data_IF_299183167199
#
_entry.id   IF_299183167199
#
_cell.length_a   1.000
_cell.length_b   1.000
_cell.length_c   1.000
_cell.angle_alpha   90.00
_cell.angle_beta   90.00
_cell.angle_gamma   90.00
#
_symmetry.space_group_name_H-M   'P 1'
#
loop_
_entity.id
_entity.type
_entity.pdbx_description
1 polymer ?
2 non-polymer ?
3 non-polymer ?
4 water ?
#
# COMPACT_ATOMS: atom_id res chain seq x y z
N UNK A 1 -3.29 -6.64 -3.12
CA UNK A 1 -3.75 -7.83 -2.35
C UNK A 1 -5.19 -8.24 -2.71
N UNK A 2 -6.01 -7.32 -3.19
CA UNK A 2 -7.44 -7.49 -3.50
C UNK A 2 -7.88 -6.45 -4.53
N UNK A 3 -9.17 -6.44 -4.96
CA UNK A 3 -9.62 -5.63 -6.11
C UNK A 3 -9.55 -4.11 -5.90
N UNK A 4 -9.53 -3.67 -4.63
CA UNK A 4 -9.32 -2.25 -4.28
C UNK A 4 -7.93 -1.83 -4.67
N UNK A 5 -6.95 -2.62 -4.27
CA UNK A 5 -5.52 -2.39 -4.59
C UNK A 5 -5.28 -2.54 -6.09
N UNK A 6 -6.01 -3.46 -6.73
CA UNK A 6 -5.95 -3.67 -8.19
C UNK A 6 -6.31 -2.37 -8.93
N UNK A 7 -7.44 -1.77 -8.57
CA UNK A 7 -7.88 -0.51 -9.23
C UNK A 7 -6.86 0.59 -8.93
N UNK A 8 -6.44 0.74 -7.67
CA UNK A 8 -5.46 1.77 -7.25
C UNK A 8 -4.19 1.64 -8.09
N UNK A 9 -3.65 0.40 -8.20
CA UNK A 9 -2.40 0.14 -8.94
C UNK A 9 -2.56 0.54 -10.41
N UNK A 10 -3.70 0.23 -11.01
CA UNK A 10 -4.00 0.55 -12.42
C UNK A 10 -3.95 2.07 -12.65
N UNK A 11 -4.44 2.85 -11.70
CA UNK A 11 -4.39 4.34 -11.77
C UNK A 11 -2.96 4.79 -11.57
N UNK A 12 -2.25 4.26 -10.54
CA UNK A 12 -0.90 4.75 -10.27
C UNK A 12 0.01 4.48 -11.47
N UNK A 13 -0.12 3.31 -12.12
CA UNK A 13 0.87 2.86 -13.13
C UNK A 13 0.75 3.71 -14.40
N UNK A 14 -0.41 4.29 -14.70
CA UNK A 14 -0.59 5.00 -15.98
C UNK A 14 -0.88 6.49 -15.76
N UNK A 15 -1.42 6.88 -14.60
CA UNK A 15 -2.03 8.23 -14.50
C UNK A 15 -1.36 9.06 -13.41
N UNK A 16 -0.14 8.74 -13.00
CA UNK A 16 0.56 9.60 -12.00
C UNK A 16 1.96 9.95 -12.52
N UNK A 17 2.41 11.12 -12.08
CA UNK A 17 3.80 11.58 -12.30
C UNK A 17 4.28 12.10 -10.94
N UNK A 18 5.57 12.26 -10.81
CA UNK A 18 6.14 12.92 -9.62
C UNK A 18 6.29 14.41 -9.97
N UNK A 19 5.57 15.29 -9.26
CA UNK A 19 5.68 16.74 -9.46
C UNK A 19 6.58 17.34 -8.36
N UNK A 20 7.48 18.24 -8.75
CA UNK A 20 8.37 18.95 -7.78
C UNK A 20 8.22 20.46 -8.01
N UNK A 21 7.79 21.17 -6.95
CA UNK A 21 7.72 22.65 -6.89
C UNK A 21 8.76 23.09 -5.86
N UNK A 22 8.86 24.39 -5.60
CA UNK A 22 9.71 24.95 -4.51
C UNK A 22 9.20 24.54 -3.13
N UNK A 23 7.97 24.04 -3.02
CA UNK A 23 7.35 23.58 -1.75
C UNK A 23 7.48 22.06 -1.53
N UNK A 24 8.07 21.29 -2.45
CA UNK A 24 8.36 19.87 -2.27
C UNK A 24 8.01 18.98 -3.47
N UNK A 25 8.10 17.68 -3.24
CA UNK A 25 7.68 16.60 -4.16
C UNK A 25 6.26 16.15 -3.83
N UNK A 26 5.40 16.03 -4.84
CA UNK A 26 3.98 15.63 -4.69
C UNK A 26 3.66 14.52 -5.70
N UNK A 27 2.84 13.59 -5.28
CA UNK A 27 2.08 12.71 -6.20
C UNK A 27 1.20 13.67 -7.01
N UNK A 28 1.14 13.47 -8.32
CA UNK A 28 0.32 14.34 -9.20
C UNK A 28 -0.48 13.39 -10.09
N UNK A 29 -1.81 13.52 -10.06
CA UNK A 29 -2.74 12.71 -10.85
C UNK A 29 -2.96 13.39 -12.20
N UNK A 30 -2.65 12.68 -13.28
CA UNK A 30 -3.03 13.10 -14.65
C UNK A 30 -4.44 12.64 -14.95
N UNK A 31 -5.30 13.51 -15.52
CA UNK A 31 -6.74 13.22 -15.67
C UNK A 31 -7.08 12.97 -17.15
N UNK A 32 -6.56 13.81 -18.06
CA UNK A 32 -6.79 13.60 -19.51
C UNK A 32 -5.88 14.57 -20.24
N UNK A 33 -5.59 14.27 -21.51
CA UNK A 33 -4.74 15.15 -22.35
C UNK A 33 -3.52 15.53 -21.46
N UNK A 34 -3.19 16.83 -21.34
CA UNK A 34 -1.97 17.25 -20.57
C UNK A 34 -2.44 17.92 -19.28
N UNK A 35 -3.61 17.53 -18.79
CA UNK A 35 -4.26 18.18 -17.62
C UNK A 35 -4.10 17.27 -16.40
N UNK A 36 -3.54 17.82 -15.33
CA UNK A 36 -3.32 17.09 -14.08
C UNK A 36 -3.83 17.94 -12.89
N UNK A 37 -3.84 17.34 -11.70
CA UNK A 37 -4.21 18.05 -10.45
C UNK A 37 -3.10 17.88 -9.41
N UNK A 38 -3.06 18.84 -8.50
CA UNK A 38 -2.10 18.86 -7.37
C UNK A 38 -2.73 19.69 -6.26
N UNK A 39 -2.39 19.48 -4.98
CA UNK A 39 -2.86 20.39 -3.91
C UNK A 39 -2.40 21.84 -4.14
N UNK A 40 -3.32 22.79 -3.88
CA UNK A 40 -3.04 24.23 -4.12
C UNK A 40 -1.82 24.70 -3.29
N UNK A 41 -1.61 24.13 -2.11
CA UNK A 41 -0.45 24.49 -1.25
C UNK A 41 0.90 24.06 -1.87
N UNK A 42 0.91 23.29 -2.97
CA UNK A 42 2.15 23.07 -3.76
C UNK A 42 2.65 24.35 -4.42
N UNK A 43 1.83 25.39 -4.55
CA UNK A 43 2.19 26.74 -5.10
C UNK A 43 2.82 26.59 -6.50
N UNK A 44 2.08 26.00 -7.42
CA UNK A 44 2.60 25.80 -8.81
C UNK A 44 2.94 27.17 -9.40
N UNK A 45 4.10 27.28 -10.07
CA UNK A 45 4.50 28.49 -10.80
C UNK A 45 4.47 28.29 -12.29
N UNK A 46 5.32 29.04 -13.00
CA UNK A 46 5.44 29.06 -14.47
C UNK A 46 6.20 27.81 -14.94
N UNK A 47 7.06 27.25 -14.09
CA UNK A 47 7.89 26.04 -14.35
C UNK A 47 7.67 25.05 -13.19
N UNK A 48 7.56 23.78 -13.54
CA UNK A 48 7.42 22.65 -12.59
C UNK A 48 8.36 21.52 -13.07
N UNK A 49 8.86 20.67 -12.18
CA UNK A 49 9.60 19.44 -12.57
C UNK A 49 8.61 18.28 -12.56
N UNK A 50 8.57 17.50 -13.66
CA UNK A 50 7.67 16.34 -13.85
C UNK A 50 8.61 15.15 -14.10
N UNK A 51 8.70 14.23 -13.13
CA UNK A 51 9.64 13.08 -13.24
C UNK A 51 11.04 13.64 -13.52
N UNK A 52 11.41 14.71 -12.80
CA UNK A 52 12.73 15.40 -12.81
C UNK A 52 13.06 16.07 -14.14
N UNK A 53 12.07 16.35 -14.99
CA UNK A 53 12.22 17.08 -16.27
C UNK A 53 11.58 18.46 -16.12
N UNK A 54 12.34 19.49 -16.42
CA UNK A 54 11.87 20.89 -16.42
C UNK A 54 10.73 21.03 -17.43
N UNK A 55 9.57 21.49 -16.98
CA UNK A 55 8.30 21.51 -17.77
C UNK A 55 7.60 22.88 -17.61
N UNK A 56 7.28 23.53 -18.72
CA UNK A 56 6.53 24.80 -18.68
C UNK A 56 5.09 24.49 -18.28
N UNK A 57 4.56 25.32 -17.40
CA UNK A 57 3.11 25.28 -17.03
C UNK A 57 2.35 26.18 -18.02
N UNK A 58 1.45 25.60 -18.79
CA UNK A 58 0.67 26.38 -19.80
C UNK A 58 -0.48 27.11 -19.12
N UNK A 59 -1.04 26.55 -18.04
CA UNK A 59 -2.16 27.17 -17.29
C UNK A 59 -2.22 26.51 -15.91
N UNK A 60 -2.58 27.28 -14.89
CA UNK A 60 -2.81 26.72 -13.53
C UNK A 60 -3.96 27.46 -12.87
N UNK A 61 -4.95 26.74 -12.36
CA UNK A 61 -6.15 27.39 -11.81
C UNK A 61 -6.44 26.77 -10.43
N UNK A 62 -6.29 27.57 -9.38
CA UNK A 62 -6.66 27.19 -8.00
C UNK A 62 -8.18 27.27 -7.88
N UNK A 63 -8.82 26.12 -7.70
CA UNK A 63 -10.30 26.05 -7.73
C UNK A 63 -10.87 26.59 -6.42
N UNK A 64 -12.00 27.29 -6.53
CA UNK A 64 -12.80 27.76 -5.37
C UNK A 64 -14.26 27.47 -5.67
N UNK A 65 -15.10 27.23 -4.67
CA UNK A 65 -16.53 27.04 -4.95
C UNK A 65 -17.21 28.39 -5.20
N UNK A 66 -18.52 28.33 -5.46
CA UNK A 66 -19.27 29.56 -5.88
C UNK A 66 -19.54 30.46 -4.67
N UNK A 67 -19.29 30.01 -3.44
CA UNK A 67 -19.17 30.92 -2.26
C UNK A 67 -17.75 31.54 -2.16
N UNK A 68 -16.85 31.32 -3.13
CA UNK A 68 -15.46 31.85 -3.13
C UNK A 68 -14.73 31.26 -1.92
N UNK A 69 -14.97 29.98 -1.62
CA UNK A 69 -14.23 29.19 -0.58
C UNK A 69 -13.21 28.27 -1.28
N UNK A 70 -12.00 28.24 -0.77
CA UNK A 70 -10.91 27.34 -1.21
C UNK A 70 -11.45 25.90 -1.38
N UNK A 71 -11.10 25.22 -2.48
CA UNK A 71 -11.28 23.75 -2.63
C UNK A 71 -9.96 22.96 -2.49
N UNK A 72 -8.81 23.64 -2.50
CA UNK A 72 -7.45 23.06 -2.30
C UNK A 72 -7.01 22.22 -3.51
N UNK A 73 -7.72 22.31 -4.64
CA UNK A 73 -7.32 21.64 -5.91
C UNK A 73 -6.79 22.72 -6.86
N UNK A 74 -5.60 22.50 -7.41
CA UNK A 74 -5.11 23.27 -8.57
C UNK A 74 -5.13 22.35 -9.82
N UNK A 75 -5.72 22.83 -10.89
CA UNK A 75 -5.73 22.12 -12.18
C UNK A 75 -4.59 22.73 -12.97
N UNK A 76 -3.71 21.87 -13.45
CA UNK A 76 -2.49 22.31 -14.18
C UNK A 76 -2.54 21.77 -15.60
N UNK A 77 -2.22 22.59 -16.60
CA UNK A 77 -2.00 22.08 -17.97
C UNK A 77 -0.50 22.15 -18.24
N UNK A 78 0.11 21.01 -18.57
CA UNK A 78 1.59 20.85 -18.66
C UNK A 78 1.99 20.92 -20.13
N UNK A 79 3.09 21.60 -20.42
CA UNK A 79 3.70 21.57 -21.77
C UNK A 79 4.51 20.27 -21.94
N UNK A 80 3.82 19.15 -21.99
CA UNK A 80 4.41 17.79 -22.01
C UNK A 80 4.15 17.20 -23.40
N UNK A 81 5.03 16.32 -23.89
CA UNK A 81 4.95 15.78 -25.26
C UNK A 81 4.06 14.54 -25.32
N UNK A 82 3.32 14.23 -24.27
CA UNK A 82 2.58 12.96 -24.20
C UNK A 82 1.29 13.23 -23.41
N UNK A 83 0.19 12.62 -23.81
CA UNK A 83 -1.11 12.72 -23.12
C UNK A 83 -1.26 11.61 -22.07
N UNK A 84 -2.03 11.92 -21.03
CA UNK A 84 -2.51 10.92 -20.04
C UNK A 84 -3.65 10.13 -20.66
N UNK A 85 -3.73 8.87 -20.28
CA UNK A 85 -4.98 8.08 -20.43
C UNK A 85 -6.13 8.89 -19.87
N UNK A 86 -7.23 9.00 -20.60
CA UNK A 86 -8.41 9.75 -20.15
C UNK A 86 -9.14 8.91 -19.09
N UNK A 87 -9.13 9.38 -17.84
CA UNK A 87 -9.82 8.67 -16.72
C UNK A 87 -11.01 9.48 -16.21
N UNK A 88 -11.52 10.44 -16.94
CA UNK A 88 -12.64 11.26 -16.43
C UNK A 88 -13.88 10.41 -16.14
N UNK A 89 -14.09 9.28 -16.84
CA UNK A 89 -15.27 8.44 -16.58
C UNK A 89 -15.18 7.71 -15.23
N UNK A 90 -14.05 7.78 -14.51
CA UNK A 90 -13.93 7.20 -13.15
C UNK A 90 -14.19 8.25 -12.05
N UNK A 91 -14.51 9.49 -12.43
CA UNK A 91 -14.74 10.59 -11.45
C UNK A 91 -16.21 10.60 -11.07
N UNK A 92 -16.52 10.75 -9.77
CA UNK A 92 -17.88 10.90 -9.29
C UNK A 92 -18.51 12.19 -9.82
N UNK A 93 -19.82 12.14 -10.02
CA UNK A 93 -20.56 13.35 -10.45
C UNK A 93 -21.00 14.21 -9.26
N UNK A 94 -21.20 13.63 -8.08
CA UNK A 94 -21.74 14.35 -6.90
C UNK A 94 -20.90 14.09 -5.65
N UNK A 95 -21.07 14.93 -4.63
CA UNK A 95 -20.44 14.77 -3.31
C UNK A 95 -21.05 13.53 -2.66
N UNK A 96 -20.25 12.70 -1.99
CA UNK A 96 -20.73 11.42 -1.45
C UNK A 96 -19.79 10.92 -0.37
N UNK A 97 -20.28 9.97 0.40
CA UNK A 97 -19.50 9.10 1.33
C UNK A 97 -19.16 7.81 0.58
N UNK A 98 -18.13 7.09 1.03
CA UNK A 98 -17.59 5.88 0.36
C UNK A 98 -17.18 4.85 1.39
N UNK A 99 -17.22 3.57 0.99
CA UNK A 99 -16.59 2.51 1.82
C UNK A 99 -15.27 2.06 1.18
N UNK A 100 -14.35 1.58 2.02
CA UNK A 100 -13.22 0.73 1.61
C UNK A 100 -12.39 1.47 0.55
N UNK A 101 -11.83 2.62 0.91
CA UNK A 101 -10.96 3.41 0.01
C UNK A 101 -9.49 3.04 0.24
N UNK A 102 -8.67 3.32 -0.78
CA UNK A 102 -7.19 3.16 -0.78
C UNK A 102 -6.61 4.53 -1.13
N UNK A 103 -5.59 4.91 -0.36
CA UNK A 103 -4.77 6.11 -0.64
C UNK A 103 -3.45 5.63 -1.21
N UNK A 104 -3.09 6.10 -2.40
CA UNK A 104 -1.88 5.65 -3.14
C UNK A 104 -0.93 6.82 -3.40
N UNK A 105 0.35 6.60 -3.10
CA UNK A 105 1.40 7.65 -3.16
C UNK A 105 2.55 7.10 -3.97
N UNK A 106 3.15 7.95 -4.81
CA UNK A 106 4.39 7.57 -5.51
C UNK A 106 5.31 8.78 -5.55
N UNK A 107 6.31 8.81 -4.65
CA UNK A 107 7.36 9.85 -4.65
C UNK A 107 8.72 9.17 -4.51
N UNK A 108 9.81 9.94 -4.62
CA UNK A 108 11.19 9.46 -4.29
C UNK A 108 11.23 8.87 -2.85
N UNK A 109 10.56 9.49 -1.88
CA UNK A 109 10.52 9.10 -0.45
C UNK A 109 9.59 7.89 -0.23
N UNK A 110 8.44 7.86 -0.92
CA UNK A 110 7.40 6.80 -0.71
C UNK A 110 7.01 6.19 -2.05
N UNK A 111 7.87 5.36 -2.69
CA UNK A 111 7.54 4.70 -3.95
C UNK A 111 6.58 3.53 -3.74
N UNK A 112 5.61 3.38 -4.66
CA UNK A 112 4.70 2.21 -4.70
C UNK A 112 4.03 2.00 -3.34
N UNK A 113 3.55 3.07 -2.71
CA UNK A 113 2.89 3.02 -1.39
C UNK A 113 1.37 2.98 -1.58
N UNK A 114 0.71 2.04 -0.90
CA UNK A 114 -0.76 1.84 -0.94
C UNK A 114 -1.24 1.67 0.49
N UNK A 115 -2.21 2.46 0.91
CA UNK A 115 -2.74 2.46 2.31
C UNK A 115 -4.24 2.18 2.26
N UNK A 116 -4.74 1.09 2.87
CA UNK A 116 -6.18 0.88 2.98
C UNK A 116 -6.72 1.78 4.09
N UNK A 117 -7.43 2.85 3.73
CA UNK A 117 -7.85 3.88 4.73
C UNK A 117 -9.23 3.57 5.26
N UNK A 118 -10.02 2.73 4.61
CA UNK A 118 -11.33 2.28 5.07
C UNK A 118 -12.42 3.27 4.71
N UNK A 119 -13.33 3.53 5.63
CA UNK A 119 -14.54 4.34 5.35
C UNK A 119 -14.18 5.82 5.14
N UNK A 120 -14.79 6.44 4.14
CA UNK A 120 -14.56 7.87 3.81
C UNK A 120 -15.86 8.67 4.02
N UNK A 121 -15.79 9.69 4.87
CA UNK A 121 -16.91 10.59 5.24
C UNK A 121 -16.88 11.84 4.36
N UNK A 122 -18.03 12.24 3.83
CA UNK A 122 -18.23 13.59 3.27
C UNK A 122 -18.22 14.56 4.46
N UNK A 123 -17.05 15.09 4.80
CA UNK A 123 -16.82 15.91 6.01
C UNK A 123 -17.30 17.34 5.77
N UNK A 124 -17.04 17.86 4.58
CA UNK A 124 -17.46 19.20 4.15
C UNK A 124 -16.45 20.26 4.53
N UNK A 125 -16.80 21.08 5.52
CA UNK A 125 -15.97 22.23 5.93
C UNK A 125 -14.81 21.76 6.81
N UNK A 126 -13.63 22.28 6.50
CA UNK A 126 -12.40 22.10 7.31
C UNK A 126 -11.61 23.38 7.28
N UNK A 127 -11.14 23.80 8.45
CA UNK A 127 -10.08 24.84 8.56
C UNK A 127 -8.73 24.16 8.37
N UNK A 128 -8.21 24.20 7.13
CA UNK A 128 -7.02 23.44 6.71
C UNK A 128 -5.80 24.34 6.70
N UNK A 129 -4.88 24.18 7.65
CA UNK A 129 -3.71 25.09 7.74
C UNK A 129 -4.13 26.55 7.91
N UNK A 130 -5.24 26.82 8.61
CA UNK A 130 -5.78 28.18 8.75
C UNK A 130 -6.70 28.64 7.60
N UNK A 131 -6.87 27.86 6.52
CA UNK A 131 -7.69 28.30 5.36
C UNK A 131 -9.04 27.60 5.37
N UNK A 132 -10.19 28.31 5.45
CA UNK A 132 -11.50 27.68 5.33
C UNK A 132 -11.57 26.92 3.98
N UNK A 133 -11.92 25.65 4.03
CA UNK A 133 -11.88 24.73 2.86
C UNK A 133 -13.18 23.94 2.79
N UNK A 134 -13.76 23.78 1.60
CA UNK A 134 -14.99 22.99 1.41
C UNK A 134 -14.69 21.67 0.66
N UNK A 135 -15.71 20.82 0.60
CA UNK A 135 -15.71 19.51 -0.13
C UNK A 135 -14.57 18.59 0.34
N UNK A 136 -14.34 18.55 1.64
CA UNK A 136 -13.30 17.68 2.25
C UNK A 136 -13.89 16.31 2.55
N UNK A 137 -13.12 15.29 2.18
CA UNK A 137 -13.36 13.88 2.55
C UNK A 137 -12.45 13.55 3.73
N UNK A 138 -12.94 12.77 4.69
CA UNK A 138 -12.13 12.40 5.87
C UNK A 138 -12.05 10.88 6.02
N UNK A 139 -10.88 10.39 6.39
CA UNK A 139 -10.64 8.96 6.66
C UNK A 139 -9.81 8.86 7.93
N UNK A 140 -10.01 7.77 8.67
CA UNK A 140 -9.43 7.61 10.03
C UNK A 140 -8.13 6.85 9.84
N UNK A 141 -7.15 7.47 9.19
CA UNK A 141 -5.77 6.94 9.11
C UNK A 141 -4.81 8.07 9.41
N UNK A 142 -3.77 7.81 10.27
CA UNK A 142 -2.73 8.76 10.62
C UNK A 142 -1.71 8.96 9.49
N UNK A 143 -2.18 9.67 8.47
CA UNK A 143 -1.37 10.09 7.29
C UNK A 143 -0.28 11.09 7.73
N UNK A 144 0.82 11.18 6.97
CA UNK A 144 2.04 11.91 7.36
C UNK A 144 2.50 12.76 6.18
N UNK A 145 3.37 13.74 6.48
CA UNK A 145 4.08 14.56 5.49
C UNK A 145 4.65 13.63 4.42
N UNK A 146 4.52 14.05 3.16
CA UNK A 146 4.97 13.26 1.99
C UNK A 146 3.82 12.58 1.26
N UNK A 147 2.61 12.54 1.84
CA UNK A 147 1.44 11.85 1.23
C UNK A 147 0.55 12.84 0.45
N UNK A 148 0.83 14.15 0.50
CA UNK A 148 -0.04 15.15 -0.18
C UNK A 148 0.01 14.90 -1.68
N UNK A 149 -1.17 14.94 -2.30
CA UNK A 149 -1.33 14.67 -3.73
C UNK A 149 -1.65 13.20 -3.93
N UNK A 150 -1.54 12.39 -2.87
CA UNK A 150 -1.86 10.95 -2.98
C UNK A 150 -3.26 10.77 -3.51
N UNK A 151 -3.49 9.71 -4.26
CA UNK A 151 -4.80 9.49 -4.92
C UNK A 151 -5.68 8.63 -4.03
N UNK A 152 -6.91 9.07 -3.84
CA UNK A 152 -7.95 8.29 -3.09
C UNK A 152 -8.88 7.64 -4.08
N UNK A 153 -8.94 6.30 -4.06
CA UNK A 153 -9.81 5.51 -4.97
C UNK A 153 -10.68 4.56 -4.15
N UNK A 154 -11.79 4.19 -4.75
CA UNK A 154 -12.51 2.94 -4.42
C UNK A 154 -12.43 2.05 -5.67
N UNK A 155 -12.96 0.84 -5.61
CA UNK A 155 -13.13 0.03 -6.84
C UNK A 155 -14.00 0.83 -7.82
N UNK A 156 -13.41 1.22 -8.93
CA UNK A 156 -14.09 1.82 -10.07
C UNK A 156 -14.16 3.32 -9.97
N UNK A 157 -13.76 3.98 -8.86
CA UNK A 157 -13.85 5.46 -8.77
C UNK A 157 -12.59 6.12 -8.20
N UNK A 158 -12.20 7.24 -8.83
CA UNK A 158 -11.11 8.14 -8.35
C UNK A 158 -11.79 9.32 -7.68
N UNK A 159 -11.73 9.40 -6.32
CA UNK A 159 -12.70 10.25 -5.58
C UNK A 159 -12.02 11.49 -4.98
N UNK A 160 -10.71 11.56 -4.89
CA UNK A 160 -10.05 12.69 -4.21
C UNK A 160 -8.54 12.65 -4.29
N UNK A 161 -7.92 13.72 -3.82
CA UNK A 161 -6.45 13.81 -3.62
C UNK A 161 -6.20 14.29 -2.20
N UNK A 162 -5.28 13.60 -1.53
CA UNK A 162 -4.87 13.84 -0.12
C UNK A 162 -4.32 15.28 0.01
N UNK A 163 -4.79 16.05 1.00
CA UNK A 163 -4.36 17.47 1.15
C UNK A 163 -3.92 17.77 2.59
N UNK A 164 -4.19 16.88 3.56
CA UNK A 164 -3.68 17.12 4.92
C UNK A 164 -4.11 16.08 5.94
N UNK A 165 -3.78 16.35 7.20
CA UNK A 165 -4.15 15.44 8.30
C UNK A 165 -3.95 16.12 9.63
N UNK A 166 -4.46 15.54 10.71
CA UNK A 166 -4.28 16.10 12.09
C UNK A 166 -3.51 15.13 12.98
N UNK A 167 -2.81 14.15 12.42
CA UNK A 167 -2.09 13.11 13.19
C UNK A 167 -2.90 11.84 13.36
N UNK A 168 -4.24 11.92 13.48
CA UNK A 168 -5.16 10.76 13.64
C UNK A 168 -6.04 10.54 12.41
N UNK A 169 -6.55 11.64 11.83
CA UNK A 169 -7.36 11.64 10.58
C UNK A 169 -6.55 12.20 9.39
N UNK A 170 -6.94 11.79 8.19
CA UNK A 170 -6.44 12.34 6.92
C UNK A 170 -7.60 12.96 6.17
N UNK A 171 -7.29 13.91 5.31
CA UNK A 171 -8.27 14.75 4.59
C UNK A 171 -7.91 14.80 3.10
N UNK A 172 -8.93 14.61 2.25
CA UNK A 172 -8.74 14.70 0.80
C UNK A 172 -9.71 15.76 0.26
N UNK A 173 -9.30 16.45 -0.78
CA UNK A 173 -10.19 17.31 -1.61
C UNK A 173 -10.93 16.42 -2.63
N UNK A 174 -12.24 16.58 -2.73
CA UNK A 174 -13.03 15.83 -3.72
C UNK A 174 -12.52 16.12 -5.12
N UNK A 175 -12.54 15.10 -5.97
CA UNK A 175 -12.55 15.30 -7.45
C UNK A 175 -13.98 15.03 -7.95
N UNK A 176 -14.48 15.94 -8.75
CA UNK A 176 -15.80 15.87 -9.39
C UNK A 176 -15.63 15.93 -10.90
N UNK A 177 -16.43 15.15 -11.61
CA UNK A 177 -16.42 15.13 -13.09
C UNK A 177 -16.53 16.57 -13.66
N UNK A 178 -17.39 17.40 -13.06
CA UNK A 178 -17.66 18.79 -13.52
C UNK A 178 -16.39 19.66 -13.53
N UNK A 179 -15.34 19.33 -12.77
CA UNK A 179 -14.08 20.14 -12.81
C UNK A 179 -13.37 20.03 -14.18
N UNK A 180 -13.63 18.98 -14.97
CA UNK A 180 -12.78 18.58 -16.14
C UNK A 180 -13.59 18.43 -17.43
N UNK A 181 -14.77 19.04 -17.52
CA UNK A 181 -15.59 19.08 -18.76
C UNK A 181 -14.91 20.03 -19.75
N UNK A 182 -15.11 19.82 -21.06
CA UNK A 182 -14.42 20.60 -22.13
C UNK A 182 -15.26 20.59 -23.41
N UNK B 2 11.36 6.17 5.10
CA UNK B 2 12.84 6.42 5.16
C UNK B 2 13.62 5.11 5.34
N UNK B 3 14.25 4.89 6.52
CA UNK B 3 14.91 3.62 6.81
C UNK B 3 13.93 2.44 6.77
N UNK B 4 12.69 2.62 7.29
CA UNK B 4 11.65 1.56 7.21
C UNK B 4 11.29 1.16 5.78
N UNK B 5 11.08 2.12 4.88
CA UNK B 5 10.80 1.85 3.43
C UNK B 5 12.03 1.27 2.71
N UNK B 6 13.25 1.77 2.97
CA UNK B 6 14.49 1.16 2.45
C UNK B 6 14.60 -0.32 2.88
N UNK B 7 14.36 -0.58 4.16
CA UNK B 7 14.51 -1.93 4.74
C UNK B 7 13.51 -2.86 4.02
N UNK B 8 12.25 -2.45 3.91
CA UNK B 8 11.20 -3.28 3.28
C UNK B 8 11.62 -3.61 1.85
N UNK B 9 12.10 -2.61 1.10
CA UNK B 9 12.57 -2.79 -0.31
C UNK B 9 13.71 -3.82 -0.34
N UNK B 10 14.71 -3.64 0.54
CA UNK B 10 15.93 -4.50 0.56
C UNK B 10 15.55 -5.97 0.77
N UNK B 11 14.57 -6.22 1.64
CA UNK B 11 14.03 -7.57 1.88
C UNK B 11 13.22 -8.07 0.66
N UNK B 12 12.39 -7.21 0.09
CA UNK B 12 11.60 -7.52 -1.14
C UNK B 12 12.55 -7.94 -2.27
N UNK B 13 13.54 -7.10 -2.56
CA UNK B 13 14.43 -7.27 -3.72
C UNK B 13 15.19 -8.60 -3.67
N UNK B 14 15.78 -8.98 -2.53
CA UNK B 14 16.65 -10.17 -2.47
C UNK B 14 15.99 -11.40 -1.84
N UNK B 15 14.96 -11.24 -1.01
CA UNK B 15 14.44 -12.35 -0.17
C UNK B 15 12.98 -12.72 -0.47
N UNK B 16 12.32 -12.13 -1.47
CA UNK B 16 10.88 -12.40 -1.72
C UNK B 16 10.76 -13.01 -3.13
N UNK B 17 10.08 -14.17 -3.23
CA UNK B 17 9.77 -14.84 -4.52
C UNK B 17 8.26 -15.02 -4.64
N UNK B 18 7.80 -15.28 -5.87
CA UNK B 18 6.37 -15.62 -6.14
C UNK B 18 6.23 -17.14 -6.07
N UNK B 19 5.43 -17.66 -5.12
CA UNK B 19 5.22 -19.12 -4.99
C UNK B 19 3.82 -19.41 -5.52
N UNK B 20 3.64 -20.46 -6.31
CA UNK B 20 2.31 -20.82 -6.84
C UNK B 20 2.05 -22.29 -6.45
N UNK B 21 1.03 -22.50 -5.63
CA UNK B 21 0.52 -23.84 -5.24
C UNK B 21 -0.74 -24.13 -6.05
N UNK B 22 -1.37 -25.27 -5.75
CA UNK B 22 -2.72 -25.62 -6.24
C UNK B 22 -3.69 -24.45 -5.98
N UNK B 23 -3.48 -23.66 -4.92
CA UNK B 23 -4.39 -22.58 -4.45
C UNK B 23 -4.15 -21.26 -5.21
N UNK B 24 -3.03 -21.12 -5.90
CA UNK B 24 -2.65 -19.92 -6.67
C UNK B 24 -1.41 -19.26 -6.09
N UNK B 25 -1.31 -17.93 -6.18
CA UNK B 25 -0.01 -17.25 -5.96
C UNK B 25 0.05 -16.65 -4.54
N UNK B 26 1.24 -16.77 -3.94
CA UNK B 26 1.56 -16.30 -2.59
C UNK B 26 2.90 -15.59 -2.59
N UNK B 27 2.98 -14.49 -1.84
CA UNK B 27 4.26 -13.86 -1.54
C UNK B 27 5.06 -14.81 -0.64
N UNK B 28 6.24 -15.22 -1.06
CA UNK B 28 7.04 -16.19 -0.25
C UNK B 28 8.30 -15.48 0.23
N UNK B 29 8.65 -15.66 1.51
CA UNK B 29 9.93 -15.16 2.05
C UNK B 29 11.00 -16.25 2.11
N UNK B 30 12.10 -16.07 1.38
CA UNK B 30 13.27 -16.92 1.56
C UNK B 30 14.09 -16.44 2.74
N UNK B 31 14.50 -17.34 3.61
CA UNK B 31 15.11 -16.99 4.92
C UNK B 31 16.64 -17.25 4.88
N UNK B 32 17.04 -18.40 4.40
CA UNK B 32 18.47 -18.81 4.27
C UNK B 32 18.58 -20.08 3.44
N UNK B 33 19.76 -20.34 2.84
CA UNK B 33 19.96 -21.60 2.09
C UNK B 33 18.80 -21.79 1.10
N UNK B 34 18.11 -22.93 1.13
CA UNK B 34 16.92 -23.15 0.25
C UNK B 34 15.67 -23.24 1.15
N UNK B 35 15.68 -22.54 2.27
CA UNK B 35 14.58 -22.56 3.28
C UNK B 35 13.75 -21.29 3.13
N UNK B 36 12.43 -21.45 2.98
CA UNK B 36 11.48 -20.34 2.80
C UNK B 36 10.26 -20.57 3.69
N UNK B 37 9.43 -19.57 3.83
CA UNK B 37 8.15 -19.69 4.59
C UNK B 37 7.01 -19.18 3.74
N UNK B 38 5.84 -19.75 4.00
CA UNK B 38 4.56 -19.44 3.28
C UNK B 38 3.45 -19.74 4.28
N UNK B 39 2.27 -19.09 4.22
CA UNK B 39 1.14 -19.47 5.08
C UNK B 39 0.71 -20.91 4.89
N UNK B 40 0.28 -21.57 5.98
CA UNK B 40 -0.08 -23.00 5.96
C UNK B 40 -1.26 -23.16 5.00
N UNK B 41 -2.13 -22.16 4.92
CA UNK B 41 -3.35 -22.24 4.05
C UNK B 41 -3.00 -22.30 2.56
N UNK B 42 -1.74 -22.10 2.15
CA UNK B 42 -1.30 -22.23 0.74
C UNK B 42 -1.35 -23.70 0.27
N UNK B 43 -1.41 -24.66 1.20
CA UNK B 43 -1.52 -26.11 0.87
C UNK B 43 -0.35 -26.52 -0.04
N UNK B 44 0.87 -26.36 0.48
CA UNK B 44 2.08 -26.75 -0.26
C UNK B 44 2.07 -28.27 -0.50
N UNK B 45 2.37 -28.66 -1.73
CA UNK B 45 2.40 -30.08 -2.14
C UNK B 45 3.80 -30.57 -2.36
N UNK B 46 3.95 -31.55 -3.26
CA UNK B 46 5.28 -32.14 -3.57
C UNK B 46 6.04 -31.20 -4.51
N UNK B 47 5.29 -30.44 -5.31
CA UNK B 47 5.85 -29.54 -6.37
C UNK B 47 5.24 -28.17 -6.12
N UNK B 48 6.05 -27.15 -6.29
CA UNK B 48 5.63 -25.73 -6.23
C UNK B 48 6.27 -25.00 -7.41
N UNK B 49 5.66 -23.88 -7.83
CA UNK B 49 6.28 -22.96 -8.82
C UNK B 49 6.91 -21.80 -8.05
N UNK B 50 8.16 -21.52 -8.34
CA UNK B 50 8.94 -20.39 -7.73
C UNK B 50 9.30 -19.46 -8.89
N UNK B 51 8.67 -18.28 -8.98
CA UNK B 51 8.87 -17.35 -10.12
C UNK B 51 8.63 -18.12 -11.44
N UNK B 52 7.56 -18.92 -11.48
CA UNK B 52 7.04 -19.65 -12.67
C UNK B 52 7.92 -20.86 -13.04
N UNK B 53 8.88 -21.24 -12.19
CA UNK B 53 9.75 -22.44 -12.38
C UNK B 53 9.22 -23.60 -11.52
N UNK B 54 8.84 -24.72 -12.14
CA UNK B 54 8.50 -26.00 -11.45
C UNK B 54 9.66 -26.40 -10.53
N UNK B 55 9.39 -26.56 -9.22
CA UNK B 55 10.43 -26.78 -8.17
C UNK B 55 9.97 -27.90 -7.24
N UNK B 56 10.79 -28.92 -7.05
CA UNK B 56 10.48 -29.96 -6.05
C UNK B 56 10.55 -29.32 -4.66
N UNK B 57 9.55 -29.59 -3.84
CA UNK B 57 9.60 -29.30 -2.38
C UNK B 57 10.18 -30.54 -1.67
N UNK B 58 11.39 -30.40 -1.14
CA UNK B 58 12.07 -31.55 -0.49
C UNK B 58 11.45 -31.83 0.88
N UNK B 59 11.00 -30.79 1.57
CA UNK B 59 10.43 -30.91 2.94
C UNK B 59 9.45 -29.77 3.17
N UNK B 60 8.36 -30.05 3.88
CA UNK B 60 7.39 -29.02 4.30
C UNK B 60 6.98 -29.35 5.74
N UNK B 61 7.06 -28.34 6.61
CA UNK B 61 6.69 -28.45 8.05
C UNK B 61 5.62 -27.40 8.37
N UNK B 62 4.40 -27.85 8.67
CA UNK B 62 3.29 -26.98 9.14
C UNK B 62 3.58 -26.72 10.63
N UNK B 63 4.12 -25.56 10.99
CA UNK B 63 4.62 -25.33 12.36
C UNK B 63 3.48 -25.33 13.39
N UNK B 64 3.79 -25.93 14.53
CA UNK B 64 2.94 -25.88 15.75
C UNK B 64 3.87 -25.61 16.94
N UNK B 65 3.35 -24.97 17.97
CA UNK B 65 4.17 -24.64 19.17
C UNK B 65 4.12 -25.81 20.17
N UNK B 66 4.76 -25.63 21.31
CA UNK B 66 4.92 -26.71 22.31
C UNK B 66 3.60 -26.97 23.05
N UNK B 67 2.55 -26.14 22.87
CA UNK B 67 1.18 -26.45 23.35
C UNK B 67 0.45 -27.29 22.29
N UNK B 68 1.14 -27.63 21.20
CA UNK B 68 0.57 -28.39 20.06
C UNK B 68 -0.54 -27.56 19.44
N UNK B 69 -0.29 -26.26 19.28
CA UNK B 69 -1.24 -25.32 18.65
C UNK B 69 -0.66 -24.83 17.31
N UNK B 70 -1.53 -24.71 16.32
CA UNK B 70 -1.15 -24.18 14.97
C UNK B 70 -0.48 -22.82 15.10
N UNK B 71 0.56 -22.58 14.29
CA UNK B 71 1.18 -21.22 14.10
C UNK B 71 0.92 -20.63 12.68
N UNK B 72 0.35 -21.41 11.76
CA UNK B 72 -0.10 -20.99 10.42
C UNK B 72 1.10 -20.64 9.52
N UNK B 73 2.30 -21.07 9.89
CA UNK B 73 3.55 -20.91 9.06
C UNK B 73 3.91 -22.32 8.61
N UNK B 74 4.20 -22.47 7.33
CA UNK B 74 4.81 -23.68 6.78
C UNK B 74 6.25 -23.34 6.35
N UNK B 75 7.23 -24.06 6.90
CA UNK B 75 8.64 -23.95 6.44
C UNK B 75 8.85 -24.95 5.31
N UNK B 76 9.43 -24.52 4.18
CA UNK B 76 9.67 -25.42 3.01
C UNK B 76 11.18 -25.42 2.70
N UNK B 77 11.71 -26.58 2.31
CA UNK B 77 13.08 -26.74 1.74
C UNK B 77 12.93 -27.03 0.26
N UNK B 78 13.47 -26.16 -0.58
CA UNK B 78 13.24 -26.18 -2.06
C UNK B 78 14.45 -26.82 -2.76
N UNK B 79 14.18 -27.66 -3.76
CA UNK B 79 15.21 -28.25 -4.66
C UNK B 79 15.54 -27.22 -5.74
N UNK B 80 16.42 -26.25 -5.44
CA UNK B 80 16.83 -25.21 -6.41
C UNK B 80 18.30 -24.81 -6.14
N UNK B 81 18.96 -24.37 -7.21
CA UNK B 81 20.41 -24.03 -7.18
C UNK B 81 20.61 -22.76 -6.35
N UNK B 82 19.81 -21.73 -6.61
CA UNK B 82 19.93 -20.41 -5.94
C UNK B 82 19.79 -20.60 -4.43
N UNK B 83 20.67 -19.95 -3.67
CA UNK B 83 20.62 -19.86 -2.20
C UNK B 83 20.04 -18.49 -1.84
N UNK B 84 19.16 -18.42 -0.86
CA UNK B 84 18.63 -17.12 -0.36
C UNK B 84 19.69 -16.44 0.49
N UNK B 85 19.74 -15.12 0.43
CA UNK B 85 20.54 -14.24 1.33
C UNK B 85 20.11 -14.51 2.79
N UNK B 86 21.04 -14.93 3.67
CA UNK B 86 20.70 -15.21 5.10
C UNK B 86 20.19 -13.93 5.76
N UNK B 87 18.97 -13.96 6.30
CA UNK B 87 18.31 -12.84 7.02
C UNK B 87 17.88 -13.27 8.42
N UNK B 88 18.40 -14.38 8.93
CA UNK B 88 18.00 -14.89 10.27
C UNK B 88 18.34 -13.87 11.35
N UNK B 89 19.38 -13.06 11.14
CA UNK B 89 19.79 -12.04 12.13
C UNK B 89 18.78 -10.90 12.23
N UNK B 90 17.80 -10.81 11.30
CA UNK B 90 16.75 -9.78 11.39
C UNK B 90 15.45 -10.32 12.00
N UNK B 91 15.42 -11.59 12.39
CA UNK B 91 14.23 -12.20 13.04
C UNK B 91 14.22 -11.90 14.53
N UNK B 92 13.08 -11.48 15.10
CA UNK B 92 12.94 -11.28 16.54
C UNK B 92 13.19 -12.56 17.35
N UNK B 93 13.80 -12.39 18.52
CA UNK B 93 14.06 -13.54 19.42
C UNK B 93 12.80 -13.85 20.22
N UNK B 94 12.00 -12.82 20.51
CA UNK B 94 10.83 -12.90 21.44
C UNK B 94 9.56 -12.37 20.75
N UNK B 95 8.40 -12.68 21.32
CA UNK B 95 7.10 -12.09 20.94
C UNK B 95 7.12 -10.62 21.37
N UNK B 96 6.54 -9.70 20.58
CA UNK B 96 6.63 -8.25 20.88
C UNK B 96 5.54 -7.48 20.11
N UNK B 97 5.27 -6.24 20.53
CA UNK B 97 4.49 -5.20 19.80
C UNK B 97 5.48 -4.35 18.99
N UNK B 98 5.01 -3.66 17.96
CA UNK B 98 5.85 -2.84 17.03
C UNK B 98 5.09 -1.60 16.55
N UNK B 99 5.84 -0.58 16.10
CA UNK B 99 5.24 0.57 15.37
C UNK B 99 5.85 0.71 13.97
N UNK B 100 5.13 1.43 13.13
CA UNK B 100 5.56 1.86 11.77
C UNK B 100 5.93 0.63 10.95
N UNK B 101 5.08 -0.40 10.99
CA UNK B 101 5.30 -1.62 10.17
C UNK B 101 4.88 -1.36 8.72
N UNK B 102 5.51 -2.11 7.82
CA UNK B 102 5.18 -2.15 6.39
C UNK B 102 4.90 -3.61 6.03
N UNK B 103 3.82 -3.80 5.28
CA UNK B 103 3.44 -5.09 4.66
C UNK B 103 3.83 -5.00 3.19
N UNK B 104 4.65 -5.93 2.71
CA UNK B 104 5.22 -5.94 1.34
C UNK B 104 4.75 -7.16 0.53
N UNK B 105 3.95 -6.88 -0.51
CA UNK B 105 3.23 -7.87 -1.35
C UNK B 105 3.98 -8.04 -2.67
N UNK B 106 4.15 -9.27 -3.14
CA UNK B 106 4.83 -9.51 -4.42
C UNK B 106 4.22 -10.73 -5.11
N UNK B 107 3.33 -10.49 -6.09
CA UNK B 107 2.75 -11.56 -6.95
C UNK B 107 2.76 -11.07 -8.40
N UNK B 108 2.33 -11.92 -9.32
CA UNK B 108 2.26 -11.51 -10.77
C UNK B 108 1.28 -10.35 -10.91
N UNK B 109 0.19 -10.37 -10.16
CA UNK B 109 -0.87 -9.32 -10.18
C UNK B 109 -0.43 -8.05 -9.45
N UNK B 110 0.36 -8.20 -8.37
CA UNK B 110 0.73 -7.10 -7.42
C UNK B 110 2.25 -7.12 -7.25
N UNK B 111 3.03 -6.72 -8.26
CA UNK B 111 4.48 -6.75 -8.16
C UNK B 111 4.94 -5.56 -7.30
N UNK B 112 5.92 -5.76 -6.44
CA UNK B 112 6.55 -4.64 -5.65
C UNK B 112 5.50 -3.68 -5.06
N UNK B 113 4.53 -4.17 -4.28
CA UNK B 113 3.52 -3.27 -3.62
C UNK B 113 3.83 -3.11 -2.10
N UNK B 114 3.88 -1.90 -1.55
CA UNK B 114 4.21 -1.61 -0.12
C UNK B 114 3.02 -0.97 0.60
N UNK B 115 2.57 -1.61 1.69
CA UNK B 115 1.34 -1.22 2.43
C UNK B 115 1.72 -0.87 3.86
N UNK B 116 1.89 0.44 4.19
CA UNK B 116 2.14 0.89 5.55
C UNK B 116 0.91 0.46 6.35
N UNK B 117 1.15 -0.27 7.43
CA UNK B 117 0.02 -0.72 8.30
C UNK B 117 0.09 0.01 9.64
N UNK B 118 1.29 0.45 10.04
CA UNK B 118 1.53 1.25 11.25
C UNK B 118 1.66 0.36 12.48
N UNK B 119 0.77 0.56 13.44
CA UNK B 119 0.90 -0.05 14.78
C UNK B 119 0.53 -1.53 14.70
N UNK B 120 1.43 -2.35 15.20
CA UNK B 120 1.27 -3.85 15.26
C UNK B 120 1.20 -4.30 16.73
N UNK B 121 0.13 -4.97 17.09
CA UNK B 121 -0.08 -5.54 18.44
C UNK B 121 0.26 -7.04 18.47
N UNK B 122 0.92 -7.51 19.51
CA UNK B 122 0.95 -8.92 19.94
C UNK B 122 -0.46 -9.32 20.38
N UNK B 123 -1.24 -9.91 19.47
CA UNK B 123 -2.68 -10.20 19.68
C UNK B 123 -2.79 -11.57 20.38
N UNK B 124 -1.93 -12.52 19.97
CA UNK B 124 -1.79 -13.85 20.55
C UNK B 124 -2.72 -14.86 19.91
N UNK B 125 -3.80 -15.23 20.63
CA UNK B 125 -4.72 -16.29 20.21
C UNK B 125 -5.73 -15.74 19.20
N UNK B 126 -5.97 -16.51 18.14
CA UNK B 126 -6.99 -16.24 17.11
C UNK B 126 -7.55 -17.57 16.62
N UNK B 127 -8.87 -17.62 16.52
CA UNK B 127 -9.56 -18.73 15.81
C UNK B 127 -9.57 -18.38 14.34
N UNK B 128 -8.63 -18.95 13.60
CA UNK B 128 -8.44 -18.60 12.17
C UNK B 128 -9.06 -19.68 11.27
N UNK B 129 -10.18 -19.37 10.60
CA UNK B 129 -10.88 -20.35 9.74
C UNK B 129 -11.32 -21.58 10.51
N UNK B 130 -11.61 -21.44 11.81
CA UNK B 130 -12.01 -22.55 12.68
C UNK B 130 -10.82 -23.25 13.34
N UNK B 131 -9.59 -22.84 13.05
CA UNK B 131 -8.38 -23.43 13.67
C UNK B 131 -7.81 -22.51 14.74
N UNK B 132 -7.72 -22.97 16.01
CA UNK B 132 -7.04 -22.26 17.07
C UNK B 132 -5.56 -22.03 16.69
N UNK B 133 -5.12 -20.78 16.79
CA UNK B 133 -3.82 -20.31 16.28
C UNK B 133 -3.17 -19.43 17.34
N UNK B 134 -1.86 -19.57 17.49
CA UNK B 134 -1.07 -18.75 18.43
C UNK B 134 -0.16 -17.76 17.67
N UNK B 135 0.39 -16.82 18.45
CA UNK B 135 1.47 -15.88 18.02
C UNK B 135 1.03 -15.04 16.83
N UNK B 136 -0.20 -14.56 16.87
CA UNK B 136 -0.79 -13.66 15.85
C UNK B 136 -0.43 -12.20 16.19
N UNK B 137 0.12 -11.51 15.21
CA UNK B 137 0.24 -10.02 15.21
C UNK B 137 -0.98 -9.41 14.52
N UNK B 138 -1.46 -8.26 15.00
CA UNK B 138 -2.68 -7.60 14.45
C UNK B 138 -2.40 -6.13 14.16
N UNK B 139 -2.92 -5.67 13.01
CA UNK B 139 -2.84 -4.26 12.54
C UNK B 139 -4.19 -3.90 11.94
N UNK B 140 -4.55 -2.62 11.91
CA UNK B 140 -5.75 -2.19 11.17
C UNK B 140 -5.58 -2.57 9.69
N UNK B 141 -6.65 -3.01 9.05
CA UNK B 141 -6.64 -3.45 7.62
C UNK B 141 -8.08 -3.45 7.11
N UNK B 142 -8.69 -2.24 6.94
CA UNK B 142 -10.10 -2.10 6.55
C UNK B 142 -10.30 -2.28 5.04
N UNK B 143 -10.17 -3.53 4.59
CA UNK B 143 -10.21 -3.95 3.18
C UNK B 143 -10.44 -5.47 3.22
N UNK B 144 -11.06 -6.01 2.18
CA UNK B 144 -11.18 -7.49 2.03
C UNK B 144 -10.11 -7.87 1.01
N UNK B 145 -8.95 -8.22 1.54
CA UNK B 145 -7.78 -8.78 0.81
C UNK B 145 -8.02 -10.26 0.49
N UNK B 146 -7.42 -10.74 -0.61
CA UNK B 146 -7.30 -12.18 -0.93
C UNK B 146 -6.21 -12.86 -0.11
N UNK B 147 -5.81 -14.04 -0.57
CA UNK B 147 -4.96 -15.01 0.16
C UNK B 147 -3.46 -14.71 0.05
N UNK B 148 -3.00 -13.87 -0.89
CA UNK B 148 -1.61 -13.93 -1.38
C UNK B 148 -0.62 -13.54 -0.24
N UNK B 149 -1.09 -12.76 0.72
CA UNK B 149 -0.26 -12.35 1.88
C UNK B 149 0.94 -11.50 1.50
N UNK B 150 1.97 -11.49 2.37
CA UNK B 150 3.08 -10.54 2.25
C UNK B 150 3.94 -10.51 3.51
N UNK B 151 5.05 -9.84 3.42
CA UNK B 151 6.05 -9.85 4.51
C UNK B 151 5.86 -8.60 5.35
N UNK B 152 5.84 -8.74 6.67
CA UNK B 152 5.72 -7.59 7.60
C UNK B 152 7.09 -7.24 8.20
N UNK B 153 7.50 -5.99 8.01
CA UNK B 153 8.81 -5.48 8.50
C UNK B 153 8.60 -4.21 9.28
N UNK B 154 9.56 -3.97 10.16
CA UNK B 154 9.79 -2.65 10.81
C UNK B 154 11.18 -2.18 10.37
N UNK B 155 11.65 -1.05 10.84
CA UNK B 155 13.09 -0.73 10.68
C UNK B 155 13.90 -1.82 11.41
N UNK B 156 14.68 -2.56 10.68
CA UNK B 156 15.68 -3.50 11.21
C UNK B 156 15.16 -4.87 11.52
N UNK B 157 13.85 -5.15 11.37
CA UNK B 157 13.34 -6.50 11.73
C UNK B 157 12.35 -7.04 10.69
N UNK B 158 12.46 -8.33 10.46
CA UNK B 158 11.42 -9.08 9.70
C UNK B 158 10.54 -9.81 10.72
N UNK B 159 9.32 -9.35 10.91
CA UNK B 159 8.53 -9.71 12.13
C UNK B 159 7.43 -10.74 11.85
N UNK B 160 7.01 -10.91 10.61
CA UNK B 160 5.88 -11.82 10.37
C UNK B 160 5.50 -11.91 8.91
N UNK B 161 4.56 -12.82 8.63
CA UNK B 161 3.96 -12.97 7.27
C UNK B 161 2.45 -12.91 7.43
N UNK B 162 1.79 -12.16 6.54
CA UNK B 162 0.32 -11.95 6.57
C UNK B 162 -0.42 -13.28 6.32
N UNK B 163 -1.33 -13.66 7.21
CA UNK B 163 -2.07 -14.97 7.10
C UNK B 163 -3.59 -14.80 7.01
N UNK B 164 -4.17 -13.64 7.32
CA UNK B 164 -5.63 -13.46 7.15
C UNK B 164 -6.11 -12.10 7.61
N UNK B 165 -7.43 -11.98 7.80
CA UNK B 165 -8.06 -10.71 8.16
C UNK B 165 -9.57 -10.85 8.23
N UNK B 166 -10.25 -9.89 8.86
CA UNK B 166 -11.70 -9.96 9.15
C UNK B 166 -12.42 -8.76 8.53
N UNK B 167 -11.81 -8.09 7.53
CA UNK B 167 -12.36 -6.90 6.82
C UNK B 167 -12.12 -5.56 7.53
N UNK B 168 -11.77 -5.59 8.81
CA UNK B 168 -11.40 -4.46 9.69
C UNK B 168 -9.95 -4.58 10.14
N UNK B 169 -9.52 -5.81 10.49
CA UNK B 169 -8.18 -6.07 11.05
C UNK B 169 -7.45 -7.07 10.16
N UNK B 170 -6.13 -6.97 10.16
CA UNK B 170 -5.19 -7.85 9.45
C UNK B 170 -4.36 -8.62 10.44
N UNK B 171 -4.04 -9.87 10.09
CA UNK B 171 -3.32 -10.79 11.01
C UNK B 171 -2.10 -11.38 10.32
N UNK B 172 -0.98 -11.39 11.04
CA UNK B 172 0.28 -11.97 10.59
C UNK B 172 0.71 -13.01 11.59
N UNK B 173 1.32 -14.09 11.13
CA UNK B 173 2.00 -15.07 11.98
C UNK B 173 3.39 -14.53 12.30
N UNK B 174 3.78 -14.57 13.57
CA UNK B 174 5.12 -14.12 13.97
C UNK B 174 6.21 -14.99 13.34
N UNK B 175 7.32 -14.37 12.95
CA UNK B 175 8.56 -15.11 12.67
C UNK B 175 9.48 -14.92 13.88
N UNK B 176 10.04 -16.01 14.36
CA UNK B 176 10.99 -16.00 15.50
C UNK B 176 12.29 -16.67 15.07
N UNK B 177 13.39 -16.20 15.67
CA UNK B 177 14.75 -16.68 15.35
C UNK B 177 14.81 -18.18 15.62
N UNK B 178 14.12 -18.64 16.65
CA UNK B 178 14.23 -20.06 17.10
C UNK B 178 13.61 -21.01 16.08
N UNK B 179 12.81 -20.52 15.12
CA UNK B 179 12.19 -21.44 14.12
C UNK B 179 13.20 -21.99 13.10
N UNK B 180 14.37 -21.33 13.01
CA UNK B 180 15.38 -21.54 11.94
C UNK B 180 16.77 -21.87 12.53
N UNK B 181 16.89 -22.09 13.83
CA UNK B 181 18.16 -22.53 14.49
C UNK B 181 18.34 -24.05 14.44
X LIG C 1 -0.10 23.18 4.23
X LIG C 1 -0.62 24.44 4.02
X LIG C 1 -1.92 24.54 3.59
X LIG C 1 -2.68 23.42 3.35
X LIG C 1 -2.18 22.16 3.59
X LIG C 1 -1.24 19.88 5.12
X LIG C 1 -2.68 21.99 7.34
X LIG C 1 0.22 19.37 7.05
X LIG C 1 -1.25 21.48 7.37
X LIG C 1 -0.29 20.66 4.31
X LIG C 1 -0.87 22.03 4.04
X LIG C 1 -3.95 25.21 2.90
X LIG C 1 -2.23 19.05 7.23
X LIG C 1 -3.90 23.78 2.82
X LIG C 1 -2.68 25.68 3.36
X LIG C 1 -1.10 19.82 6.76
X LIG D 1 14.11 -25.08 9.62
X LIG D 1 14.17 -26.28 8.67
X LIG D 1 15.61 -24.19 9.33
X LIG D 1 14.50 -25.70 11.24
#
# INVERSE_FOLDING_TARGET
>A
MGPGFDFAQAIMKKNTVIARTEKGEFTMLGVYDRVAVIPTHASVGEIIYINDVETRVLDACALRDLTDTNLEITIVKLDRNQKFRDIRHFLPRCEDDYNDAVLSVHTSKFPNMYIPVGQVTNYGFLNLGGTPTHRILMYNFPTRAGQCGGVVTTTGKVIGIHVGGNGAQGFAAMLLHSYFTD
>B
MGPGFDFAQAIMKKNTVIARTEKGEFTMLGVYDRVAVIPTHASVGEIIYINDVETRVLDACALRDLTDTNLEITIVKLDRNQKFRDIRHFLPRCEDDYNDAVLSVHTSKFPNMYIPVGQVTNYGFLNLGGTPTHRILMYNFPTRAGQCGGVVTTTGKVIGIHVGGNGAQGFAAMLLHSYFTD
>C hetero
1 STV C4 C5 C6 C7 C8 N C O C1 C2 C3 C9 O1 O2 O3 S
>D hetero
1 DMS S O C1 C2
#
